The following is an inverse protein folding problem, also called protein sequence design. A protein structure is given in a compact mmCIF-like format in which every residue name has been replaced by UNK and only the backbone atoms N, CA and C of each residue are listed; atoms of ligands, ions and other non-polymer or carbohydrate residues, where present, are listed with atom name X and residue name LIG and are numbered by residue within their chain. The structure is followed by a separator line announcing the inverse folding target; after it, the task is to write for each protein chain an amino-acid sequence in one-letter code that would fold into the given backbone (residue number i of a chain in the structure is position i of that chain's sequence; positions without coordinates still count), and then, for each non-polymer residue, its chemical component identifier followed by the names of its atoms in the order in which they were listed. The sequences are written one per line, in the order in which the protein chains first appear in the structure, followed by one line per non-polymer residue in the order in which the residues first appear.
data_IF_446588565972
#
_entry.id   IF_446588565972
#
_cell.length_a   1.000
_cell.length_b   1.000
_cell.length_c   1.000
_cell.angle_alpha   90.00
_cell.angle_beta   90.00
_cell.angle_gamma   90.00
#
_symmetry.space_group_name_H-M   'P 1'
#
loop_
_entity.id
_entity.type
_entity.pdbx_description
1 polymer ?
#
# COMPACT_ATOMS: atom_id res chain seq x y z
N UNK A 1 -0.80 13.18 -5.25
CA UNK A 1 0.31 12.15 -5.46
C UNK A 1 0.23 11.86 -7.21
N UNK A 2 1.44 11.86 -8.34
CA UNK A 2 1.67 10.84 -9.43
C UNK A 2 2.23 9.47 -8.81
N UNK A 3 1.33 8.62 -9.68
CA UNK A 3 2.01 7.38 -9.71
C UNK A 3 2.07 6.67 -10.54
N UNK A 4 3.41 6.28 -11.16
CA UNK A 4 3.98 5.68 -12.66
C UNK A 4 2.42 4.85 -12.82
N UNK A 5 2.98 4.59 -14.47
CA UNK A 5 2.00 3.32 -14.72
C UNK A 5 2.50 2.25 -14.30
N UNK A 6 3.96 1.27 -14.43
CA UNK A 6 4.44 0.80 -13.61
C UNK A 6 4.53 0.10 -12.00
N UNK A 7 4.33 1.31 -11.37
CA UNK A 7 3.96 1.23 -9.94
C UNK A 7 2.49 0.86 -9.87
N UNK A 8 1.32 1.33 -10.77
CA UNK A 8 0.50 1.03 -10.37
C UNK A 8 0.29 -0.73 -10.68
N UNK A 9 0.63 -1.12 -12.03
CA UNK A 9 0.83 -2.51 -12.49
C UNK A 9 1.44 -3.29 -11.53
N UNK A 10 2.71 -2.51 -11.29
CA UNK A 10 2.88 -3.80 -9.95
C UNK A 10 2.45 -3.77 -8.33
N UNK A 11 1.69 -3.22 -7.73
CA UNK A 11 1.18 -2.93 -6.68
C UNK A 11 -0.32 -3.87 -6.87
N UNK A 12 -0.94 -3.88 -8.30
CA UNK A 12 -1.77 -4.84 -8.54
C UNK A 12 -1.46 -6.07 -8.95
N UNK A 13 -0.13 -6.62 -9.15
CA UNK A 13 0.05 -7.79 -9.59
C UNK A 13 0.66 -8.59 -8.40
N UNK A 14 1.06 -7.53 -7.31
CA UNK A 14 1.41 -7.53 -5.72
C UNK A 14 -0.20 -7.84 -4.72
N UNK A 15 -1.07 -7.40 -5.13
CA UNK A 15 -2.08 -7.70 -4.95
C UNK A 15 -2.75 -9.07 -5.19
N UNK A 16 -3.01 -9.24 -6.37
CA UNK A 16 -3.01 -10.50 -7.07
C UNK A 16 -2.20 -11.86 -6.57
N UNK A 17 -0.82 -11.73 -6.59
CA UNK A 17 -0.40 -12.59 -6.08
C UNK A 17 -0.24 -13.41 -4.45
N UNK A 18 -0.75 -12.22 -3.28
CA UNK A 18 -0.78 -12.58 -2.08
C UNK A 18 -2.29 -13.01 -1.69
N UNK A 19 -3.34 -12.85 -2.65
CA UNK A 19 -4.89 -13.34 -2.99
C UNK A 19 -4.62 -14.72 -2.09
N UNK A 20 -5.39 -15.50 -1.21
CA UNK A 20 -6.32 -14.77 -0.39
C UNK A 20 -6.06 -13.77 0.46
N UNK A 21 -5.30 -13.62 0.99
CA UNK A 21 -5.06 -12.51 1.59
C UNK A 21 -4.46 -10.95 1.00
N UNK A 22 -4.69 -9.97 2.29
CA UNK A 22 -3.98 -8.59 1.95
C UNK A 22 -2.97 -8.55 1.71
N UNK A 23 -2.48 -8.03 0.79
CA UNK A 23 -1.41 -7.31 0.20
C UNK A 23 -0.90 -5.82 1.27
N UNK A 24 -0.21 -5.80 1.32
CA UNK A 24 0.93 -4.28 1.96
C UNK A 24 1.95 -3.91 0.90
N UNK A 25 1.96 -2.57 1.05
CA UNK A 25 3.08 -1.50 1.13
C UNK A 25 3.53 -0.15 1.10
N UNK A 26 4.27 0.58 0.60
CA UNK A 26 5.06 2.00 0.43
C UNK A 26 5.40 2.41 -0.68
N UNK A 27 4.44 3.35 -1.17
CA UNK A 27 5.05 4.12 -2.50
C UNK A 27 5.95 5.46 -1.88
N UNK A 28 7.03 5.49 -2.09
CA UNK A 28 8.28 6.86 -1.33
C UNK A 28 8.73 7.69 -3.06
N UNK A 29 8.86 8.84 -2.40
CA UNK A 29 9.49 9.73 -3.75
C UNK A 29 9.44 11.14 -3.19
N UNK A 30 9.74 12.11 -4.34
CA UNK A 30 10.36 13.45 -3.82
C UNK A 30 9.01 14.24 -4.40
N UNK A 31 8.68 14.71 -3.40
CA UNK A 31 7.63 16.28 -3.51
C UNK A 31 5.95 15.14 -3.84
N UNK A 32 5.54 15.28 -4.88
CA UNK A 32 4.06 14.90 -4.83
C UNK A 32 4.30 13.47 -5.94
N UNK A 33 5.39 13.29 -6.22
CA UNK A 33 5.72 11.75 -7.76
C UNK A 33 6.19 10.48 -6.89
N UNK A 34 5.52 9.86 -6.59
CA UNK A 34 6.06 8.32 -6.44
C UNK A 34 7.51 7.64 -7.33
N UNK A 35 8.64 7.29 -6.86
CA UNK A 35 9.94 6.93 -7.43
C UNK A 35 10.32 5.78 -7.01
N UNK A 36 9.88 5.40 -5.81
CA UNK A 36 10.09 4.07 -5.49
C UNK A 36 9.01 3.26 -5.38
N UNK A 37 8.60 2.04 -5.27
CA UNK A 37 7.60 1.10 -4.47
C UNK A 37 8.48 -0.21 -4.03
N UNK A 38 7.60 -0.13 -2.61
CA UNK A 38 8.54 -0.86 -1.75
C UNK A 38 7.03 -2.03 -1.30
N UNK A 39 7.30 -3.01 -2.48
CA UNK A 39 6.03 -4.07 -1.68
C UNK A 39 6.58 -4.60 -0.19
N UNK A 40 5.90 -4.82 0.68
CA UNK A 40 5.70 -5.37 1.78
C UNK A 40 5.30 -6.58 2.39
N UNK A 41 5.92 -7.39 3.36
CA UNK A 41 5.16 -9.10 3.52
C UNK A 41 4.08 -8.13 4.93
N UNK A 42 2.22 -9.11 4.50
CA UNK A 42 1.85 -9.02 5.53
C UNK A 42 2.01 -10.37 6.69
N UNK A 43 2.62 -9.45 7.43
CA UNK A 43 3.07 -10.60 8.88
C UNK A 43 1.67 -10.61 9.28
N UNK A 44 0.38 -10.16 9.22
CA UNK A 44 -1.00 -10.62 9.94
C UNK A 44 -1.35 -11.89 9.16
N UNK A 45 -0.92 -12.21 7.91
CA UNK A 45 -1.25 -13.23 7.04
C UNK A 45 -3.12 -13.61 6.91
N UNK A 46 -3.32 -12.19 6.77
CA UNK A 46 -4.71 -12.36 7.02
C UNK A 46 -5.76 -11.93 5.67
N UNK A 47 -6.56 -11.90 5.17
CA UNK A 47 -7.74 -11.64 4.03
C UNK A 47 -8.29 -10.35 4.48
N UNK A 48 -8.19 -9.89 6.14
CA UNK A 48 -9.38 -9.17 6.43
C UNK A 48 -8.54 -7.63 6.99
N UNK A 49 -7.03 -7.98 6.95
CA UNK A 49 -5.76 -7.16 7.54
C UNK A 49 -4.50 -6.88 6.99
N UNK A 50 -4.09 -5.63 7.25
CA UNK A 50 -2.26 -6.05 6.98
C UNK A 50 -1.46 -5.43 8.41
N UNK A 51 -0.35 -6.20 8.47
CA UNK A 51 0.57 -5.60 9.32
C UNK A 51 1.94 -5.67 8.68
N UNK A 52 2.58 -4.60 8.89
CA UNK A 52 3.77 -4.59 8.23
C UNK A 52 4.80 -5.62 9.17
N UNK A 53 5.75 -6.33 8.31
CA UNK A 53 6.78 -7.10 9.12
C UNK A 53 7.66 -5.96 9.42
N UNK A 54 7.80 -5.98 10.66
CA UNK A 54 8.64 -5.32 11.80
C UNK A 54 10.44 -5.30 11.27
N UNK A 55 10.86 -6.08 10.60
CA UNK A 55 12.39 -6.06 10.84
C UNK A 55 12.34 -5.22 8.86
N UNK A 56 11.47 -5.67 8.02
CA UNK A 56 11.52 -5.54 6.90
C UNK A 56 11.35 -3.71 6.67
N UNK A 57 10.32 -3.60 7.49
CA UNK A 57 9.50 -2.11 7.75
C UNK A 57 10.45 -1.26 8.45
N UNK A 58 11.60 -1.34 9.04
CA UNK A 58 12.67 -0.83 9.36
C UNK A 58 13.63 -0.48 8.25
N UNK A 59 13.72 -1.22 7.56
CA UNK A 59 14.68 -1.39 6.47
C UNK A 59 14.31 -0.84 5.60
N UNK A 60 12.77 -0.70 5.02
CA UNK A 60 11.94 0.45 4.22
C UNK A 60 12.49 1.97 4.46
N UNK A 61 12.20 1.81 5.94
CA UNK A 61 11.97 3.48 6.27
C UNK A 61 13.39 3.47 6.27
N UNK A 62 14.52 3.27 6.37
CA UNK A 62 16.00 3.43 6.39
C UNK A 62 16.54 3.49 4.87
N UNK A 63 15.66 2.80 4.01
CA UNK A 63 16.03 3.48 2.90
C UNK A 63 16.06 4.50 2.26
N UNK A 64 14.18 4.94 2.33
CA UNK A 64 13.46 6.01 1.99
C UNK A 64 14.66 7.71 2.81
N UNK A 65 15.27 7.13 3.93
CA UNK A 65 15.74 8.43 4.98
C UNK A 65 17.07 8.31 3.74
N UNK A 66 17.96 7.21 3.67
CA UNK A 66 18.86 7.52 3.22
C UNK A 66 18.87 8.24 1.56
N UNK A 67 17.72 8.21 1.06
CA UNK A 67 17.63 8.35 -0.56
C UNK A 67 16.68 9.76 -0.19
N UNK A 68 16.84 10.58 0.63
CA UNK A 68 16.41 11.73 1.19
C UNK A 68 14.26 11.42 0.60
N UNK A 69 14.27 10.62 0.69
CA UNK A 69 12.56 10.30 0.08
C UNK A 69 11.73 10.74 1.13
N UNK A 70 10.40 11.32 0.73
CA UNK A 70 9.41 11.20 1.91
C UNK A 70 8.65 9.80 1.64
N UNK A 71 7.40 9.16 2.61
CA UNK A 71 6.64 8.63 2.59
C UNK A 71 5.28 8.75 2.17
N UNK A 72 5.36 8.66 0.68
CA UNK A 72 4.32 9.20 0.17
C UNK A 72 2.34 8.34 0.06
N UNK A 73 2.60 7.16 -0.28
CA UNK A 73 1.83 6.52 0.00
C UNK A 73 1.59 5.03 1.00
N UNK A 74 0.55 4.65 1.46
CA UNK A 74 0.55 3.64 2.28
C UNK A 74 -0.31 2.64 1.13
N UNK A 75 -0.28 1.73 0.85
CA UNK A 75 -1.25 0.91 0.47
C UNK A 75 -1.34 -0.64 0.67
N UNK A 76 -3.18 -1.06 0.62
CA UNK A 76 -3.16 -2.32 0.90
C UNK A 76 -4.21 -3.14 -0.44
N UNK A 77 -4.55 -3.93 -0.27
CA UNK A 77 -5.94 -4.86 -0.51
C UNK A 77 -6.57 -5.12 0.33
N UNK A 78 -7.91 -4.77 -0.62
CA UNK A 78 -8.84 -5.35 0.10
C UNK A 78 -9.51 -6.76 -0.92
N UNK A 79 -9.36 -7.95 -0.73
CA UNK A 79 -9.81 -9.14 -1.01
C UNK A 79 -10.95 -9.00 -1.41
N UNK A 80 -12.24 -8.97 -0.78
CA UNK A 80 -14.32 -9.05 -0.69
C UNK A 80 -14.46 -7.41 -1.02
N UNK A 81 -14.07 -6.60 -0.33
CA UNK A 81 -14.70 -5.52 -0.72
C UNK A 81 -14.30 -4.41 -0.91
N UNK A 82 -15.41 -3.35 -1.53
CA UNK A 82 -14.63 -2.20 -2.14
C UNK A 82 -13.60 -1.44 -1.94
N UNK A 83 -12.92 -0.57 -2.89
CA UNK A 83 -11.51 0.10 -2.77
C UNK A 83 -12.12 1.42 -1.99
N UNK A 84 -12.49 1.16 -0.19
CA UNK A 84 -12.92 2.10 0.28
C UNK A 84 -12.07 1.77 1.79
N UNK A 85 -11.81 3.08 2.52
CA UNK A 85 -11.30 2.95 3.95
C UNK A 85 -12.55 2.48 4.58
N UNK A 86 -12.07 1.33 5.61
CA UNK A 86 -12.47 0.44 6.33
C UNK A 86 -13.00 1.29 7.49
N UNK A 87 -13.60 0.95 8.75
CA UNK A 87 -13.02 1.58 10.17
C UNK A 87 -12.20 0.93 10.80
N UNK A 88 -11.08 0.04 10.22
CA UNK A 88 -9.98 -1.25 11.01
C UNK A 88 -8.97 0.22 10.21
N UNK A 89 -8.92 0.30 9.02
CA UNK A 89 -7.97 1.09 8.02
C UNK A 89 -7.71 2.41 8.68
N UNK A 90 -8.89 3.27 8.98
CA UNK A 90 -8.87 4.31 9.93
C UNK A 90 -8.50 4.63 11.25
N UNK A 91 -8.25 3.78 11.71
CA UNK A 91 -7.41 3.33 13.14
C UNK A 91 -6.14 2.93 13.04
N UNK A 92 -5.70 2.49 12.06
CA UNK A 92 -4.28 2.00 12.00
C UNK A 92 -3.45 3.23 10.57
N UNK A 93 -3.76 4.25 11.01
CA UNK A 93 -3.48 5.56 9.63
C UNK A 93 -2.14 5.57 10.94
N UNK A 94 -1.16 5.57 10.68
CA UNK A 94 0.41 5.64 11.28
C UNK A 94 1.44 6.81 10.37
N UNK A 95 0.76 7.07 8.98
CA UNK A 95 1.85 8.13 8.36
C UNK A 95 0.82 9.11 7.77
N UNK A 96 1.52 10.36 9.22
CA UNK A 96 0.17 11.76 8.50
C UNK A 96 0.43 12.12 7.64
N UNK A 97 0.11 12.89 6.96
CA UNK A 97 0.17 13.95 5.68
C UNK A 97 0.05 12.93 4.19
N UNK A 98 0.77 11.65 4.74
CA UNK A 98 0.75 10.39 3.59
C UNK A 98 -0.62 10.19 3.00
N UNK A 99 -0.97 9.63 1.56
CA UNK A 99 -2.00 8.92 1.19
C UNK A 99 -2.15 7.69 1.60
N UNK A 100 -3.36 7.17 1.57
CA UNK A 100 -3.63 5.52 2.10
C UNK A 100 -4.49 4.83 0.90
N UNK A 101 -3.63 3.85 -0.22
CA UNK A 101 -4.38 3.88 -1.06
C UNK A 101 -4.95 1.82 -1.20
N UNK A 102 -6.14 2.03 -1.75
CA UNK A 102 -6.58 0.56 -1.49
C UNK A 102 -7.19 -0.06 -3.22
N UNK A 103 -6.76 -0.83 -2.96
CA UNK A 103 -6.56 -1.87 -4.04
C UNK A 103 -7.60 -2.93 -3.56
N UNK A 104 -8.90 -3.18 -4.64
CA UNK A 104 -9.94 -4.29 -4.56
C UNK A 104 -9.63 -4.63 -5.33
N UNK A 105 -9.62 -6.49 -4.65
CA UNK A 105 -10.12 -7.19 -5.42
C UNK A 105 -11.26 -8.33 -5.53
N UNK A 106 -12.40 -7.24 -5.53
CA UNK A 106 -14.20 -7.79 -5.47
C UNK A 106 -14.40 -8.04 -6.14
N UNK A 107 -13.79 -7.78 -7.42
CA UNK A 107 -13.96 -7.96 -9.00
C UNK A 107 -12.59 -8.34 -9.55
N UNK A 108 -11.57 -9.67 -9.14
CA UNK A 108 -10.75 -9.43 -9.81
C UNK A 108 -10.39 -9.55 -11.15
N UNK A 109 -11.83 -9.52 -11.70
CA UNK A 109 -11.08 -9.13 -13.12
C UNK A 109 -10.93 -7.67 -13.66
N UNK A 110 -11.46 -7.52 -13.07
CA UNK A 110 -11.79 -5.34 -12.89
C UNK A 110 -11.54 -4.97 -11.85
N UNK A 111 -10.17 -5.02 -11.05
CA UNK A 111 -9.69 -4.48 -9.49
C UNK A 111 -9.87 -2.97 -9.80
N UNK A 112 -10.60 -2.70 -8.65
CA UNK A 112 -10.84 -0.88 -8.48
C UNK A 112 -9.41 -0.28 -7.41
N UNK A 113 -9.31 0.83 -7.97
CA UNK A 113 -7.98 1.30 -7.08
C UNK A 113 -8.14 2.94 -6.54
N UNK A 114 -8.22 3.07 -5.64
CA UNK A 114 -8.82 4.44 -4.85
C UNK A 114 -7.70 4.73 -3.91
N UNK A 115 -7.36 6.23 -4.18
CA UNK A 115 -6.38 6.73 -2.96
C UNK A 115 -6.96 7.62 -2.45
N UNK A 116 -7.31 8.05 -0.90
CA UNK A 116 -7.69 8.61 -0.06
C UNK A 116 -6.24 9.47 0.61
N UNK A 117 -6.04 11.05 1.09
CA UNK A 117 -5.51 11.61 1.76
C UNK A 117 -6.33 11.49 3.27
N UNK A 118 -5.46 11.39 4.32
CA UNK A 118 -5.92 11.47 5.63
C UNK A 118 -5.18 11.98 6.52
#
# INVERSE_FOLDING_TARGET
MKIPKAFREAMLSHAIENYPNECCGVLSGMGDIATYHYPMENAASSPFRYEFEGKEHIKVIKSIEEHNWDVLCIYHSHTGSEARLSDTDLRLITYPDSYYLIISLKDSDNPDIRAYKV
#
